data_IF_639206563564
#
_entry.id   IF_639206563564
#
_cell.length_a   1.000
_cell.length_b   1.000
_cell.length_c   1.000
_cell.angle_alpha   90.00
_cell.angle_beta   90.00
_cell.angle_gamma   90.00
#
_symmetry.space_group_name_H-M   'P 1'
#
loop_
_entity.id
_entity.type
_entity.pdbx_description
1 polymer ?
#
# COMPACT_ATOMS: atom_id res chain seq x y z
N UNK A 1 24.98 -3.75 42.99
CA UNK A 1 25.27 -2.71 41.83
C UNK A 1 24.44 -1.21 41.95
N UNK A 2 25.29 -0.18 41.99
CA UNK A 2 24.97 1.35 42.43
C UNK A 2 23.30 1.71 41.78
N UNK A 3 22.72 1.88 42.47
CA UNK A 3 21.27 2.50 42.35
C UNK A 3 20.90 3.64 41.50
N UNK A 4 22.35 4.89 41.53
CA UNK A 4 22.59 5.04 39.92
C UNK A 4 22.98 4.37 38.76
N UNK A 5 23.76 3.64 38.65
CA UNK A 5 23.85 2.60 37.58
C UNK A 5 22.97 2.28 36.90
N UNK A 6 21.90 1.70 37.85
CA UNK A 6 20.67 0.85 37.58
C UNK A 6 19.61 2.43 36.91
N UNK A 7 19.68 3.21 37.43
CA UNK A 7 18.66 4.24 37.00
C UNK A 7 19.54 4.89 35.67
N UNK A 8 20.66 5.24 35.28
CA UNK A 8 21.09 5.44 34.40
C UNK A 8 21.09 5.12 32.80
N UNK A 9 21.47 3.53 33.00
CA UNK A 9 20.37 2.42 32.43
C UNK A 9 19.00 2.39 31.87
N UNK A 10 18.23 2.53 32.67
CA UNK A 10 16.76 2.41 32.56
C UNK A 10 16.38 3.85 31.60
N UNK A 11 17.08 5.13 32.35
CA UNK A 11 17.09 6.68 31.15
C UNK A 11 17.53 6.14 30.04
N UNK A 12 19.01 5.27 29.64
CA UNK A 12 19.34 5.76 27.86
C UNK A 12 18.68 4.16 27.66
N UNK A 13 17.81 3.57 28.46
CA UNK A 13 16.81 2.28 27.24
C UNK A 13 15.62 3.18 26.69
N UNK A 14 14.83 4.20 27.68
CA UNK A 14 13.93 4.82 27.63
C UNK A 14 13.86 5.62 26.17
N UNK A 15 15.32 6.50 26.40
CA UNK A 15 15.66 7.19 25.35
C UNK A 15 15.65 6.91 23.97
N UNK A 16 16.67 5.53 23.79
CA UNK A 16 16.51 4.82 22.54
C UNK A 16 15.10 4.15 22.62
N UNK A 17 14.39 4.24 22.89
CA UNK A 17 13.00 3.64 22.43
C UNK A 17 11.85 4.71 22.33
N UNK A 18 12.36 6.04 22.53
CA UNK A 18 12.01 7.32 21.77
C UNK A 18 12.47 7.82 21.12
N UNK A 19 13.84 7.08 20.54
CA UNK A 19 14.55 7.95 19.40
C UNK A 19 14.64 7.16 17.83
N UNK A 20 13.91 5.48 18.22
CA UNK A 20 13.34 5.01 17.29
C UNK A 20 13.01 5.80 16.07
N UNK A 21 13.54 5.52 14.53
CA UNK A 21 12.62 6.74 13.87
C UNK A 21 11.70 5.44 13.17
N UNK A 22 10.94 6.51 13.39
CA UNK A 22 9.63 5.99 12.35
C UNK A 22 9.55 5.49 11.05
N UNK A 23 9.29 4.19 11.31
CA UNK A 23 9.47 3.63 9.80
C UNK A 23 8.17 4.05 9.02
N UNK A 24 8.29 4.57 7.60
CA UNK A 24 7.73 4.81 6.85
C UNK A 24 7.52 4.24 5.65
N UNK A 25 6.67 2.71 6.55
CA UNK A 25 6.30 1.67 4.73
C UNK A 25 5.07 0.93 4.89
N UNK A 26 4.64 0.92 3.75
CA UNK A 26 3.19 0.44 3.16
C UNK A 26 3.18 -1.35 4.19
N UNK A 27 1.93 -1.59 4.96
CA UNK A 27 1.99 -3.00 5.23
C UNK A 27 0.79 -3.25 4.31
N UNK A 28 0.72 -4.51 4.29
CA UNK A 28 -0.23 -5.44 4.07
C UNK A 28 -0.62 -6.43 4.50
N UNK A 29 -1.92 -6.84 5.14
CA UNK A 29 -2.81 -8.55 5.38
C UNK A 29 -3.46 -9.38 4.42
N UNK A 30 -3.04 -10.42 4.35
CA UNK A 30 -4.21 -10.72 3.48
C UNK A 30 -4.75 -11.76 4.68
N UNK A 31 -6.09 -11.60 4.87
CA UNK A 31 -6.83 -12.76 5.80
C UNK A 31 -7.31 -13.76 5.16
N UNK A 32 -7.21 -15.04 5.34
CA UNK A 32 -7.95 -16.13 4.82
C UNK A 32 -9.35 -16.35 5.67
N UNK A 33 -10.27 -16.36 5.10
CA UNK A 33 -11.86 -16.71 5.64
C UNK A 33 -11.61 -17.48 5.29
N UNK A 34 -13.68 -18.43 5.37
CA UNK A 34 -14.30 -19.38 4.94
C UNK A 34 -13.89 -19.39 3.69
N UNK A 35 -14.03 -20.55 3.35
CA UNK A 35 -14.69 -21.33 1.16
C UNK A 35 -14.33 -20.26 0.34
N UNK A 36 -12.69 -20.23 0.75
CA UNK A 36 -11.76 -19.17 -0.50
C UNK A 36 -12.18 -17.61 -0.31
N UNK A 37 -12.57 -17.50 0.70
CA UNK A 37 -12.85 -15.46 0.85
C UNK A 37 -11.46 -15.59 1.19
N UNK A 38 -10.73 -14.29 0.78
CA UNK A 38 -9.89 -13.67 1.19
C UNK A 38 -9.86 -12.09 1.28
N UNK A 39 -9.77 -11.43 2.58
CA UNK A 39 -9.81 -10.22 2.86
C UNK A 39 -8.43 -9.76 2.69
N UNK A 40 -8.04 -8.88 1.78
CA UNK A 40 -6.99 -8.02 1.74
C UNK A 40 -6.81 -6.48 2.30
N UNK A 41 -6.18 -6.38 3.28
CA UNK A 41 -6.48 -4.95 3.88
C UNK A 41 -4.42 -4.23 3.65
N UNK A 42 -4.34 -3.02 3.71
CA UNK A 42 -3.37 -2.40 3.53
C UNK A 42 -3.51 -1.08 4.06
N UNK A 43 -2.21 -0.56 4.20
CA UNK A 43 -1.92 0.95 4.58
C UNK A 43 -0.95 1.28 3.50
N UNK A 44 -1.83 2.64 3.68
CA UNK A 44 -0.84 3.54 2.56
C UNK A 44 0.02 4.72 3.33
N UNK A 45 0.96 4.66 3.80
CA UNK A 45 1.64 5.36 4.52
C UNK A 45 2.89 5.85 3.46
N UNK A 46 2.49 7.84 4.15
CA UNK A 46 3.27 8.54 3.07
C UNK A 46 3.66 9.76 3.96
N UNK A 47 4.47 10.94 3.91
CA UNK A 47 4.34 11.96 4.01
C UNK A 47 3.76 12.54 4.63
N UNK A 48 3.08 12.69 3.17
CA UNK A 48 1.92 14.15 2.69
C UNK A 48 0.28 13.04 2.76
N UNK A 49 -0.70 14.18 2.81
CA UNK A 49 -1.80 13.19 2.77
C UNK A 49 -2.19 12.78 1.23
N UNK A 50 -2.19 11.83 0.61
CA UNK A 50 -2.34 10.94 -0.17
C UNK A 50 -4.25 11.28 -1.06
N UNK A 51 -4.44 12.47 -1.66
CA UNK A 51 -5.90 12.13 -1.91
C UNK A 51 -5.67 10.94 -3.43
N UNK A 52 -7.14 10.43 -3.20
CA UNK A 52 -6.89 9.14 -3.69
C UNK A 52 -8.58 8.76 -3.82
N UNK A 53 -9.11 8.74 -5.22
CA UNK A 53 -9.75 8.63 -5.78
C UNK A 53 -10.25 6.80 -6.22
N UNK A 54 -11.72 6.31 -6.51
CA UNK A 54 -11.91 5.21 -6.94
C UNK A 54 -12.67 5.18 -8.12
N UNK A 55 -12.21 4.63 -9.29
CA UNK A 55 -12.42 4.42 -10.36
C UNK A 55 -12.79 3.32 -11.04
N UNK A 56 -13.81 3.24 -11.74
CA UNK A 56 -14.65 1.47 -11.92
C UNK A 56 -14.33 1.43 -13.76
N UNK A 57 -13.57 0.88 -14.08
CA UNK A 57 -13.20 0.23 -15.27
C UNK A 57 -13.88 -0.68 -15.90
N UNK A 58 -15.17 -1.02 -16.51
CA UNK A 58 -15.28 -2.11 -17.44
C UNK A 58 -14.30 -2.88 -17.56
N UNK A 59 -14.91 -3.72 -18.45
CA UNK A 59 -14.11 -5.09 -19.28
C UNK A 59 -14.71 -4.40 -20.71
N UNK A 60 -13.65 -4.72 -21.65
CA UNK A 60 -13.52 -4.13 -22.93
C UNK A 60 -13.01 -2.85 -23.06
N UNK A 61 -12.49 -2.48 -21.99
CA UNK A 61 -11.55 -1.18 -22.70
C UNK A 61 -10.12 -1.04 -22.79
N UNK A 62 -9.76 -0.69 -24.02
CA UNK A 62 -8.55 -0.77 -24.57
C UNK A 62 -7.77 0.66 -23.53
N UNK A 63 -6.35 0.24 -23.11
CA UNK A 63 -5.56 1.47 -22.52
C UNK A 63 -4.34 1.61 -23.23
N UNK A 64 -3.82 2.35 -23.07
CA UNK A 64 -1.79 2.68 -23.39
C UNK A 64 -1.31 2.82 -21.91
N UNK A 65 -0.31 2.22 -21.99
CA UNK A 65 0.32 2.62 -20.74
C UNK A 65 0.84 3.75 -20.52
N UNK A 66 1.51 4.78 -21.35
CA UNK A 66 1.67 6.10 -22.06
C UNK A 66 1.30 6.80 -23.18
N UNK A 67 1.34 7.66 -23.41
CA UNK A 67 1.10 8.26 -24.68
C UNK A 67 2.43 8.54 -25.92
N UNK A 68 3.68 8.04 -24.93
CA UNK A 68 4.76 8.44 -25.88
C UNK A 68 5.03 7.21 -26.84
N UNK A 69 6.03 7.50 -27.76
CA UNK A 69 6.70 6.06 -29.18
C UNK A 69 6.88 4.95 -28.05
N UNK A 70 6.16 3.73 -28.73
CA UNK A 70 7.09 2.41 -27.95
C UNK A 70 5.81 1.95 -26.73
N UNK A 71 4.25 2.96 -26.79
CA UNK A 71 3.84 2.55 -25.54
C UNK A 71 3.12 0.94 -26.14
N UNK A 72 3.25 0.42 -25.30
CA UNK A 72 1.68 -1.09 -25.44
C UNK A 72 0.65 -0.39 -24.90
N UNK A 73 -0.25 -1.64 -25.81
CA UNK A 73 -1.94 -1.54 -25.62
C UNK A 73 -2.16 -2.58 -24.91
N UNK A 74 -3.26 -2.42 -24.01
CA UNK A 74 -3.91 -3.80 -23.86
C UNK A 74 -5.43 -3.36 -23.82
N UNK A 75 -6.31 -4.48 -24.30
CA UNK A 75 -7.89 -4.06 -23.38
C UNK A 75 -8.54 -5.14 -22.53
N UNK A 76 -9.01 -4.50 -21.37
CA UNK A 76 -9.47 -5.38 -20.39
C UNK A 76 -10.15 -6.34 -20.34
N UNK A 77 -9.79 -7.71 -20.06
CA UNK A 77 -10.53 -8.59 -19.94
C UNK A 77 -11.83 -8.98 -18.94
N UNK A 78 -11.96 -7.81 -17.85
CA UNK A 78 -12.38 -7.93 -16.74
C UNK A 78 -12.54 -6.56 -16.06
N UNK A 79 -14.13 -6.42 -16.09
CA UNK A 79 -14.43 -5.25 -14.87
C UNK A 79 -13.65 -5.32 -13.71
N UNK A 80 -13.03 -4.05 -12.98
CA UNK A 80 -11.97 -3.60 -11.98
C UNK A 80 -12.65 -2.07 -11.55
N UNK A 81 -12.53 -2.31 -10.28
CA UNK A 81 -12.21 -1.43 -9.17
C UNK A 81 -10.42 -0.88 -9.15
N UNK A 82 -10.16 0.76 -9.12
CA UNK A 82 -9.00 0.78 -8.50
C UNK A 82 -8.80 1.73 -7.91
N UNK A 83 -8.10 2.20 -6.91
CA UNK A 83 -7.92 3.27 -5.95
C UNK A 83 -6.89 4.29 -6.62
N UNK A 84 -6.97 5.47 -7.22
CA UNK A 84 -6.09 6.16 -7.74
C UNK A 84 -5.21 6.91 -7.11
N UNK A 85 -4.48 7.24 -6.91
CA UNK A 85 -3.76 8.44 -5.82
C UNK A 85 -3.23 9.82 -6.31
N UNK A 86 -3.28 10.71 -6.55
CA UNK A 86 -2.94 11.99 -7.21
C UNK A 86 -3.66 12.35 -8.35
N UNK A 87 -4.51 12.03 -8.68
CA UNK A 87 -5.31 11.70 -9.82
C UNK A 87 -4.14 11.30 -11.52
N UNK A 88 -3.48 10.08 -10.94
CA UNK A 88 -2.47 9.71 -12.43
C UNK A 88 -1.88 8.47 -11.77
N UNK A 89 -1.76 7.93 -10.23
CA UNK A 89 -0.58 6.42 -10.15
C UNK A 89 -1.93 5.86 -9.57
N UNK A 90 -1.95 4.81 -10.05
CA UNK A 90 -3.16 3.16 -9.74
C UNK A 90 -2.31 2.77 -8.58
N UNK A 91 -2.58 3.09 -7.63
CA UNK A 91 -1.98 2.35 -6.35
C UNK A 91 -2.20 0.60 -5.90
N UNK A 92 -3.73 0.75 -6.18
CA UNK A 92 -4.53 -0.33 -6.01
C UNK A 92 -5.55 -1.15 -6.85
N UNK A 93 -5.70 -1.98 -6.91
CA UNK A 93 -7.02 -2.91 -7.91
C UNK A 93 -7.64 -4.17 -7.17
N UNK A 94 -8.70 -4.37 -7.94
CA UNK A 94 -9.58 -5.23 -7.83
C UNK A 94 -10.24 -5.73 -8.85
N UNK A 95 -9.74 -7.23 -9.86
CA UNK A 95 -11.10 -6.96 -10.46
C UNK A 95 -12.54 -7.85 -9.82
N UNK A 96 -13.31 -8.91 -11.07
CA UNK A 96 -14.23 -8.52 -11.11
C UNK A 96 -14.01 -10.22 -10.20
N UNK A 97 -12.84 -11.40 -11.14
CA UNK A 97 -12.79 -12.43 -10.44
C UNK A 97 -11.98 -12.90 -9.44
N UNK A 98 -11.87 -11.62 -8.29
CA UNK A 98 -11.11 -11.53 -7.09
C UNK A 98 -9.66 -11.20 -7.02
N UNK A 99 -9.44 -10.63 -8.49
CA UNK A 99 -7.69 -10.78 -8.50
C UNK A 99 -7.74 -9.26 -7.68
N UNK A 100 -6.67 -9.10 -6.59
CA UNK A 100 -6.43 -7.71 -5.98
C UNK A 100 -4.57 -7.98 -5.68
N UNK A 101 -4.26 -6.77 -6.46
CA UNK A 101 -3.23 -5.93 -6.52
C UNK A 101 -2.67 -4.87 -5.91
N UNK A 102 -1.85 -4.38 -5.20
CA UNK A 102 -1.01 -3.40 -4.16
C UNK A 102 -0.15 -3.11 -4.52
N UNK A 103 0.18 -1.80 -4.92
CA UNK A 103 1.56 -0.99 -4.91
C UNK A 103 2.44 -1.16 -2.95
N UNK A 104 3.01 -1.05 -3.01
CA UNK A 104 3.95 -0.95 -1.79
C UNK A 104 5.29 -0.16 -1.71
N UNK A 105 4.82 0.71 -0.99
CA UNK A 105 6.67 1.23 -1.50
C UNK A 105 7.22 0.72 0.08
N UNK A 106 8.33 -0.18 -0.35
CA UNK A 106 9.46 -0.52 0.40
C UNK A 106 10.73 0.75 0.55
N UNK A 107 11.87 1.14 1.43
CA UNK A 107 12.84 1.62 1.73
C UNK A 107 13.72 0.84 2.06
#
# INVERSE_FOLDING_TARGET
MNRIVISAMALAGLAMLLAAPRSVACSRVVYPGDSALYIVGRSLDWKTPIPTNLYVYPSGITKKSHDLPGAFSWTSKYGAVYAVSYDGGITEGMNEKGLVVNGLFCK
#
